data_IF_917593565757
#
_entry.id   IF_917593565757
#
_cell.length_a   1.000
_cell.length_b   1.000
_cell.length_c   1.000
_cell.angle_alpha   90.00
_cell.angle_beta   90.00
_cell.angle_gamma   90.00
#
_symmetry.space_group_name_H-M   'P 1'
#
loop_
_entity.id
_entity.type
_entity.pdbx_description
1 polymer ?
#
# COMPACT_ATOMS: atom_id res chain seq x y z
N UNK A 1 46.29 36.33 -11.68
CA UNK A 1 45.70 35.98 -12.71
C UNK A 1 46.58 34.39 -12.70
N UNK A 2 46.11 33.03 -12.88
CA UNK A 2 44.45 32.77 -13.13
C UNK A 2 43.67 32.55 -11.90
N UNK A 3 42.94 32.56 -11.97
CA UNK A 3 41.28 32.13 -10.75
C UNK A 3 41.23 30.66 -10.69
N UNK A 4 41.45 29.58 -10.14
CA UNK A 4 40.93 28.51 -10.14
C UNK A 4 39.50 28.62 -9.34
N UNK A 5 38.33 28.09 -9.68
CA UNK A 5 36.86 28.29 -9.63
C UNK A 5 36.37 27.66 -8.66
N UNK A 6 35.58 27.69 -8.19
CA UNK A 6 35.31 27.17 -6.44
C UNK A 6 34.60 25.75 -7.48
N UNK A 7 34.86 24.69 -6.84
CA UNK A 7 34.09 23.60 -7.32
C UNK A 7 32.97 23.52 -5.33
N UNK A 8 31.96 24.07 -6.02
CA UNK A 8 31.00 24.04 -4.78
C UNK A 8 30.63 22.64 -4.98
N UNK A 9 30.95 21.79 -4.13
CA UNK A 9 30.52 20.15 -4.22
C UNK A 9 29.49 20.28 -3.45
N UNK A 10 28.28 20.24 -3.93
CA UNK A 10 27.20 20.61 -3.39
C UNK A 10 26.30 19.32 -3.32
N UNK A 11 27.07 19.01 -1.83
CA UNK A 11 26.44 17.88 -0.65
C UNK A 11 25.11 17.81 -1.29
N UNK A 12 24.47 16.54 -2.34
CA UNK A 12 23.25 16.02 -2.35
C UNK A 12 22.81 15.32 -1.50
N UNK A 13 22.25 15.76 -0.39
CA UNK A 13 21.93 15.20 0.98
C UNK A 13 20.87 13.90 0.54
N UNK A 14 21.21 12.93 0.05
CA UNK A 14 20.59 11.85 0.08
C UNK A 14 19.53 11.62 1.30
N UNK A 15 18.76 12.19 1.17
CA UNK A 15 17.32 12.03 2.03
C UNK A 15 17.49 10.38 2.48
N UNK A 16 18.00 10.39 3.98
CA UNK A 16 17.43 8.82 3.86
C UNK A 16 15.83 8.54 3.73
N UNK A 17 15.92 7.26 3.33
CA UNK A 17 14.52 7.41 3.13
C UNK A 17 13.57 7.43 4.49
N UNK A 18 13.07 8.91 4.06
CA UNK A 18 12.23 8.83 5.48
C UNK A 18 10.62 8.26 5.53
N UNK A 19 10.21 7.91 6.68
CA UNK A 19 9.21 6.64 7.05
C UNK A 19 8.28 7.24 5.56
N UNK A 20 7.96 6.48 4.62
CA UNK A 20 6.96 6.97 3.90
C UNK A 20 5.61 6.55 3.75
N UNK A 21 5.06 7.65 4.09
CA UNK A 21 3.13 6.95 4.44
C UNK A 21 2.46 7.33 2.47
N UNK A 22 1.64 6.04 2.98
CA UNK A 22 0.47 6.09 1.99
C UNK A 22 -0.60 6.90 2.23
N UNK A 23 -1.04 7.54 1.71
CA UNK A 23 -2.48 8.47 1.49
C UNK A 23 -3.29 7.45 0.21
N UNK A 24 -4.79 8.13 0.47
CA UNK A 24 -5.59 7.80 -0.38
C UNK A 24 -5.41 8.58 -1.80
N UNK A 25 -5.29 8.39 -2.64
CA UNK A 25 -5.29 9.27 -4.23
C UNK A 25 -6.00 10.29 -4.14
N UNK A 26 -7.37 9.91 -3.58
CA UNK A 26 -8.52 10.52 -4.21
C UNK A 26 -8.48 11.81 -2.91
N UNK A 27 -8.11 11.80 -2.01
CA UNK A 27 -8.64 12.88 -1.15
C UNK A 27 -7.30 12.75 -0.05
N UNK A 28 -6.38 12.30 0.22
CA UNK A 28 -5.26 12.72 1.17
C UNK A 28 -5.25 12.03 2.65
N UNK A 29 -6.21 11.01 2.74
CA UNK A 29 -6.25 10.06 4.18
C UNK A 29 -5.48 9.31 4.21
N UNK A 30 -4.52 9.48 5.22
CA UNK A 30 -3.34 8.41 5.69
C UNK A 30 -4.02 6.89 5.35
N UNK A 31 -3.62 6.20 4.65
CA UNK A 31 -3.65 4.86 4.87
C UNK A 31 -2.77 3.71 5.31
N UNK A 32 -1.24 3.62 5.16
CA UNK A 32 -0.37 3.04 5.12
C UNK A 32 0.73 3.79 5.50
N UNK A 33 1.71 2.86 5.51
CA UNK A 33 3.10 3.51 6.07
C UNK A 33 4.29 2.35 4.84
N UNK A 34 5.50 2.74 4.56
CA UNK A 34 6.21 1.72 3.65
C UNK A 34 6.77 0.44 4.65
N UNK A 35 7.17 1.28 5.97
CA UNK A 35 7.60 0.07 7.09
C UNK A 35 6.51 -0.96 7.15
N UNK A 36 5.41 -0.95 6.72
CA UNK A 36 3.81 -1.94 7.25
C UNK A 36 4.16 -2.94 5.65
N UNK A 37 4.60 -2.48 4.86
CA UNK A 37 4.85 -3.32 3.86
C UNK A 37 4.86 -5.14 4.49
N UNK A 38 4.38 -5.77 3.39
CA UNK A 38 4.30 -7.25 4.07
C UNK A 38 4.74 -7.84 2.83
N UNK A 39 5.50 -8.79 2.73
CA UNK A 39 6.53 -10.07 2.00
C UNK A 39 4.85 -11.19 1.68
N UNK A 40 4.07 -11.06 1.17
CA UNK A 40 3.13 -11.95 1.45
C UNK A 40 3.47 -13.26 -0.06
N UNK A 41 3.63 -14.52 0.33
CA UNK A 41 4.36 -15.36 0.01
C UNK A 41 5.65 -14.87 -1.08
N UNK A 42 6.34 -14.17 -0.26
CA UNK A 42 7.85 -13.66 -0.73
C UNK A 42 7.71 -12.21 -1.38
N UNK A 43 6.76 -11.83 -2.07
CA UNK A 43 6.73 -10.51 -2.20
C UNK A 43 5.51 -9.88 -1.66
N UNK A 44 5.96 -8.07 -1.58
CA UNK A 44 4.54 -7.48 -1.57
C UNK A 44 4.03 -7.35 -2.33
N UNK A 45 4.05 -6.75 -3.48
CA UNK A 45 3.45 -7.06 -4.56
C UNK A 45 2.94 -7.94 -5.88
N UNK A 46 1.79 -7.89 -6.17
CA UNK A 46 1.23 -8.69 -6.76
C UNK A 46 0.22 -8.34 -8.18
N UNK A 47 0.62 -8.66 -9.01
CA UNK A 47 -0.37 -8.53 -9.73
C UNK A 47 -1.42 -9.51 -10.49
N UNK A 48 -2.93 -9.10 -10.25
CA UNK A 48 -3.93 -9.92 -10.16
C UNK A 48 -4.96 -9.85 -10.85
N UNK A 49 -6.17 -10.41 -11.09
CA UNK A 49 -6.99 -10.34 -12.17
C UNK A 49 -8.63 -10.86 -11.15
N UNK A 50 -9.72 -10.08 -11.06
CA UNK A 50 -10.65 -11.00 -10.65
C UNK A 50 -11.61 -11.32 -11.37
N UNK A 51 -12.94 -12.16 -11.21
CA UNK A 51 -13.58 -13.15 -12.44
C UNK A 51 -14.13 -11.87 -13.17
N UNK A 52 -14.27 -10.67 -13.42
CA UNK A 52 -14.63 -9.69 -13.69
C UNK A 52 -13.64 -9.68 -15.18
N UNK A 53 -12.58 -9.89 -15.12
CA UNK A 53 -11.26 -9.77 -15.79
C UNK A 53 -10.36 -8.13 -15.27
N UNK A 54 -10.51 -7.50 -14.28
CA UNK A 54 -10.30 -6.45 -14.43
C UNK A 54 -8.72 -6.47 -13.37
N UNK A 55 -7.75 -5.97 -14.28
CA UNK A 55 -6.38 -6.23 -13.52
C UNK A 55 -6.16 -5.31 -12.20
N UNK A 56 -5.77 -5.99 -11.29
CA UNK A 56 -5.37 -4.94 -10.08
C UNK A 56 -3.58 -5.08 -9.90
N UNK A 57 -2.49 -4.11 -9.42
CA UNK A 57 -1.48 -4.13 -9.22
C UNK A 57 -1.62 -4.06 -7.38
N UNK A 58 -1.27 -5.09 -6.55
CA UNK A 58 -2.13 -5.19 -5.48
C UNK A 58 -0.64 -5.00 -4.83
N UNK A 59 -0.49 -4.48 -3.03
CA UNK A 59 0.29 -4.53 -2.30
C UNK A 59 -0.18 -4.32 -0.69
N UNK A 60 0.69 -5.89 -0.47
CA UNK A 60 0.20 -6.21 0.94
C UNK A 60 0.84 -5.91 2.02
N UNK A 61 0.45 -4.80 2.78
CA UNK A 61 0.46 -4.55 4.48
C UNK A 61 0.08 -5.05 5.46
N UNK A 62 0.92 -4.96 6.32
CA UNK A 62 0.77 -5.95 8.03
C UNK A 62 -0.75 -4.70 8.54
N UNK A 63 -0.37 -3.25 8.22
CA UNK A 63 -1.11 -2.60 8.85
C UNK A 63 -1.83 -1.24 7.82
N UNK A 64 -3.10 -0.85 8.22
CA UNK A 64 -3.70 0.13 7.49
C UNK A 64 -4.59 0.57 8.36
N UNK A 65 -5.03 1.96 8.08
CA UNK A 65 -5.84 3.02 9.17
C UNK A 65 -6.36 3.79 8.01
N UNK A 66 -7.59 4.81 8.65
CA UNK A 66 -8.73 5.30 7.22
C UNK A 66 -9.46 4.60 6.61
N UNK A 67 -9.26 3.15 6.82
CA UNK A 67 -10.18 2.30 5.97
C UNK A 67 -11.84 1.94 6.80
N UNK A 68 -12.84 1.89 5.42
CA UNK A 68 -14.26 1.07 6.07
C UNK A 68 -14.57 -0.13 5.38
N UNK A 69 -14.79 -1.49 6.32
CA UNK A 69 -14.33 -2.69 5.63
C UNK A 69 -16.22 -2.75 5.62
N UNK A 70 -16.15 -3.24 4.11
CA UNK A 70 -17.62 -3.36 3.62
C UNK A 70 -17.80 -4.79 3.10
N UNK A 71 -19.30 -5.45 3.72
CA UNK A 71 -19.98 -6.96 3.36
C UNK A 71 -19.22 -7.84 4.11
N UNK A 72 -19.52 -8.92 4.25
CA UNK A 72 -19.22 -10.24 4.65
C UNK A 72 -17.57 -10.68 4.21
N UNK A 73 -16.97 -11.49 4.82
CA UNK A 73 -15.83 -11.91 4.62
C UNK A 73 -16.12 -12.80 3.20
N UNK A 74 -15.42 -13.15 2.36
CA UNK A 74 -15.64 -13.74 1.43
C UNK A 74 -14.30 -14.61 1.29
N UNK A 75 -14.35 -16.08 0.53
CA UNK A 75 -13.20 -17.28 0.18
C UNK A 75 -12.78 -17.12 -1.69
N UNK A 76 -14.48 -16.56 -1.75
CA UNK A 76 -14.78 -16.62 -3.38
C UNK A 76 -13.46 -15.47 -3.87
N UNK A 77 -13.09 -16.88 -5.35
CA UNK A 77 -11.78 -15.87 -5.75
C UNK A 77 -10.28 -15.01 -4.87
N UNK A 78 -10.16 -15.59 -3.81
CA UNK A 78 -9.54 -15.18 -3.05
C UNK A 78 -8.02 -15.20 -3.30
N UNK A 79 -7.13 -14.32 -3.82
CA UNK A 79 -5.80 -14.52 -4.29
C UNK A 79 -4.94 -15.14 -3.30
N UNK A 80 -5.11 -14.85 -2.20
CA UNK A 80 -4.16 -15.57 -1.07
C UNK A 80 -5.06 -16.53 -0.56
N UNK A 81 -4.68 -17.74 -0.60
CA UNK A 81 -4.73 -19.63 -0.20
C UNK A 81 -4.70 -19.33 1.93
N UNK A 82 -6.21 -19.68 1.81
CA UNK A 82 -6.34 -19.51 3.59
C UNK A 82 -6.78 -18.47 3.87
N UNK A 83 -7.04 -16.96 3.00
CA UNK A 83 -7.91 -16.13 3.69
C UNK A 83 -9.10 -15.77 2.85
N UNK A 84 -9.84 -15.10 3.30
CA UNK A 84 -11.58 -14.80 3.01
C UNK A 84 -10.95 -13.21 3.31
N UNK A 85 -11.54 -12.72 2.15
CA UNK A 85 -11.14 -10.93 1.62
C UNK A 85 -12.86 -10.28 2.30
N UNK A 86 -12.41 -9.30 2.40
CA UNK A 86 -13.94 -7.95 2.68
C UNK A 86 -12.82 -6.38 2.25
N UNK A 87 -14.29 -5.93 1.39
CA UNK A 87 -13.81 -5.04 0.74
C UNK A 87 -13.13 -4.09 1.09
N UNK A 88 -12.43 -3.15 1.14
CA UNK A 88 -11.96 -1.67 2.31
C UNK A 88 -11.64 -0.61 1.28
N UNK A 89 -12.75 0.53 1.91
CA UNK A 89 -13.09 1.54 1.44
C UNK A 89 -12.10 2.53 2.07
N UNK A 90 -11.85 3.42 1.00
CA UNK A 90 -11.37 4.88 1.80
C UNK A 90 -12.41 5.55 3.39
N UNK A 91 -12.34 5.44 4.60
CA UNK A 91 -13.20 5.83 5.29
C UNK A 91 -13.52 6.92 4.71
N UNK A 92 -12.58 8.00 4.53
CA UNK A 92 -13.27 9.77 4.09
C UNK A 92 -13.84 9.78 2.80
N UNK A 93 -13.52 9.45 2.05
CA UNK A 93 -14.32 9.59 0.36
C UNK A 93 -14.95 8.72 -0.06
N UNK A 94 -14.73 7.45 0.50
CA UNK A 94 -15.22 6.11 0.40
C UNK A 94 -14.59 5.51 -1.31
N UNK A 95 -13.69 5.59 -1.86
CA UNK A 95 -12.78 4.91 -2.87
C UNK A 95 -12.65 4.18 -2.55
N UNK A 96 -12.89 2.84 -3.24
CA UNK A 96 -12.31 1.53 -3.27
C UNK A 96 -10.83 1.26 -3.31
N UNK A 97 -10.18 1.21 -1.91
CA UNK A 97 -8.77 1.45 -2.23
C UNK A 97 -7.92 -0.12 -1.92
N UNK A 98 -9.15 -1.43 -1.62
CA UNK A 98 -8.18 -2.81 -1.79
C UNK A 98 -9.30 -3.85 -0.64
N UNK A 99 -8.73 -4.63 -0.10
CA UNK A 99 -9.29 -5.96 0.58
C UNK A 99 -8.47 -6.05 1.53
N UNK A 100 -9.23 -6.04 3.21
CA UNK A 100 -9.04 -6.88 4.09
C UNK A 100 -8.88 -8.38 4.17
N UNK A 101 -7.81 -8.85 4.55
CA UNK A 101 -7.62 -10.39 4.31
C UNK A 101 -7.78 -11.04 5.84
N UNK A 102 -8.39 -12.19 6.14
CA UNK A 102 -8.46 -12.65 7.42
C UNK A 102 -8.33 -14.08 7.09
N UNK A 103 -8.49 -14.84 8.24
CA UNK A 103 -8.30 -16.81 8.32
C UNK A 103 -7.07 -17.13 8.18
N UNK A 104 -5.93 -16.82 7.96
CA UNK A 104 -4.59 -17.23 8.18
C UNK A 104 -4.26 -17.77 8.83
N UNK A 105 -3.14 -18.09 8.70
CA UNK A 105 -1.98 -18.96 9.76
C UNK A 105 -1.08 -17.47 10.46
N UNK A 106 -0.28 -17.30 9.23
CA UNK A 106 0.67 -16.48 9.51
C UNK A 106 0.73 -15.33 8.47
N UNK A 107 0.56 -13.97 8.42
CA UNK A 107 -0.11 -13.57 9.10
C UNK A 107 -1.69 -14.23 9.51
N UNK A 108 -2.11 -13.77 10.55
CA UNK A 108 -3.63 -13.81 11.06
C UNK A 108 -4.91 -12.92 9.65
N UNK A 109 -4.03 -11.89 9.66
CA UNK A 109 -4.97 -10.49 9.28
C UNK A 109 -3.83 -9.67 8.61
N UNK A 110 -4.28 -9.34 7.45
CA UNK A 110 -3.24 -8.28 6.25
C UNK A 110 -4.11 -7.42 5.29
N UNK A 111 -3.57 -6.40 4.64
CA UNK A 111 -4.94 -5.43 3.58
C UNK A 111 -3.76 -5.87 2.38
N UNK A 112 -4.73 -6.01 1.79
CA UNK A 112 -3.85 -5.99 0.50
C UNK A 112 -4.66 -4.61 -0.32
N UNK A 113 -3.63 -3.64 -0.92
CA UNK A 113 -4.35 -2.44 -1.10
C UNK A 113 -3.95 -1.92 -2.53
N UNK A 114 -5.10 -1.73 -3.53
CA UNK A 114 -4.54 -1.06 -5.15
C UNK A 114 -3.49 -0.14 -5.13
N UNK A 115 -2.35 -0.13 -5.57
CA UNK A 115 -0.95 0.82 -5.35
C UNK A 115 -1.21 1.85 -6.14
N UNK A 116 -1.96 2.05 -7.22
CA UNK A 116 -2.49 3.22 -8.01
C UNK A 116 -3.52 4.04 -7.70
N UNK A 117 -4.16 3.38 -6.41
CA UNK A 117 -5.39 4.22 -5.70
C UNK A 117 -4.71 4.99 -4.85
N UNK A 118 -2.97 4.55 -4.25
CA UNK A 118 -2.60 5.28 -3.21
C UNK A 118 -1.64 6.30 -3.53
N UNK A 119 -1.14 7.49 -3.10
CA UNK A 119 0.17 8.02 -3.31
C UNK A 119 0.65 8.36 -2.23
N UNK A 120 2.10 7.73 -2.69
CA UNK A 120 3.31 7.81 -1.81
C UNK A 120 3.60 9.18 -1.28
N UNK A 121 4.31 9.54 0.02
CA UNK A 121 4.78 10.90 -0.13
C UNK A 121 5.80 10.92 1.29
N UNK A 122 6.71 11.98 1.77
CA UNK A 122 6.69 11.80 3.22
C UNK A 122 6.05 11.78 4.20
N UNK A 123 6.28 11.32 5.65
CA UNK A 123 5.89 11.30 6.80
C UNK A 123 6.16 13.15 7.13
N UNK A 124 4.92 13.32 7.45
CA UNK A 124 4.45 15.16 7.97
C UNK A 124 5.76 15.25 8.84
#
# INVERSE_FOLDING_TARGET
MPLDAGGQNSTQMVLAPGASIFRCRQCGQTISRHDWLLPMGGDHEHVVFNPAGMIFCVWCFSLAQGLRLIGAPSGEFSWFKGYDWTIALCGQCGSHLGWHYEGGSQPRTFFGLIKDRLAEGPAD
#
